data_IF_305296631660
#
_entry.id   IF_305296631660
#
_cell.length_a   1.000
_cell.length_b   1.000
_cell.length_c   1.000
_cell.angle_alpha   90.00
_cell.angle_beta   90.00
_cell.angle_gamma   90.00
#
_symmetry.space_group_name_H-M   'P 1'
#
loop_
_entity.id
_entity.type
_entity.pdbx_description
1 polymer ?
#
# COMPACT_ATOMS: atom_id res chain seq x y z
N UNK A 1 -10.12 27.13 0.09
CA UNK A 1 -8.92 27.71 0.59
C UNK A 1 -7.86 27.19 0.40
N UNK A 2 -7.05 28.33 -0.92
CA UNK A 2 -5.82 27.83 -0.95
C UNK A 2 -5.01 28.35 0.27
N UNK A 3 -4.52 27.43 1.24
CA UNK A 3 -3.26 27.82 2.35
C UNK A 3 -1.96 28.02 1.19
N UNK A 4 -1.74 29.03 1.32
CA UNK A 4 -0.27 29.07 0.63
C UNK A 4 0.58 28.49 1.89
N UNK A 5 0.74 27.00 2.03
CA UNK A 5 1.66 26.74 2.64
C UNK A 5 3.18 27.53 2.29
N UNK A 6 3.88 27.95 3.16
CA UNK A 6 5.02 28.31 3.48
C UNK A 6 5.95 27.40 3.77
N UNK A 7 6.75 26.92 2.54
CA UNK A 7 7.38 25.34 2.33
C UNK A 7 8.47 25.64 3.24
N UNK A 8 8.27 25.21 4.53
CA UNK A 8 9.77 25.20 5.28
C UNK A 8 10.60 24.04 5.61
N UNK A 9 11.69 24.34 5.29
CA UNK A 9 12.94 23.33 5.16
C UNK A 9 12.57 21.94 6.31
N UNK A 10 11.78 22.29 7.43
CA UNK A 10 11.65 21.37 8.13
C UNK A 10 10.71 20.43 7.44
N UNK A 11 10.12 20.44 7.02
CA UNK A 11 8.85 19.63 6.30
C UNK A 11 10.17 18.50 5.38
N UNK A 12 10.83 19.07 4.54
CA UNK A 12 11.49 18.44 4.15
C UNK A 12 12.79 17.20 4.53
N UNK A 13 13.09 17.54 5.99
CA UNK A 13 13.34 16.96 7.11
C UNK A 13 12.80 15.87 7.87
N UNK A 14 10.98 16.44 7.76
CA UNK A 14 10.45 15.04 8.45
C UNK A 14 9.62 14.22 7.18
N UNK A 15 9.84 14.41 5.89
CA UNK A 15 9.53 13.20 5.06
C UNK A 15 10.72 12.08 5.42
N UNK A 16 11.46 12.24 5.37
CA UNK A 16 12.64 11.09 5.21
C UNK A 16 12.32 10.48 6.70
N UNK A 17 12.36 11.31 8.21
CA UNK A 17 12.55 10.58 9.38
C UNK A 17 11.17 9.84 9.63
N UNK A 18 9.69 10.33 8.87
CA UNK A 18 8.37 9.69 8.72
C UNK A 18 9.07 7.91 7.90
N UNK A 19 9.56 8.38 7.53
CA UNK A 19 9.74 7.24 6.53
C UNK A 19 10.58 6.01 7.13
N UNK A 20 11.67 6.92 7.84
CA UNK A 20 12.26 5.86 8.48
C UNK A 20 11.62 4.97 9.76
N UNK A 21 10.53 5.85 10.30
CA UNK A 21 10.08 5.62 11.80
C UNK A 21 8.82 4.80 11.31
N UNK A 22 8.34 4.82 10.04
CA UNK A 22 7.28 3.76 9.83
C UNK A 22 7.85 2.45 9.31
N UNK A 23 9.21 2.28 8.54
CA UNK A 23 9.68 1.52 8.68
C UNK A 23 10.22 0.23 9.63
N UNK A 24 10.72 0.95 10.39
CA UNK A 24 11.31 0.77 11.90
C UNK A 24 10.21 0.02 13.09
N UNK A 25 9.16 0.85 12.91
CA UNK A 25 7.72 0.39 13.72
C UNK A 25 6.82 -0.74 13.17
N UNK A 26 6.98 -0.45 12.05
CA UNK A 26 6.51 -1.84 10.85
C UNK A 26 7.29 -3.22 11.21
N UNK A 27 8.34 -3.07 11.07
CA UNK A 27 9.60 -4.09 11.29
C UNK A 27 9.20 -4.59 12.19
N UNK A 28 9.12 -3.94 13.45
CA UNK A 28 9.59 -4.57 14.81
C UNK A 28 8.22 -5.13 15.59
N UNK A 29 6.85 -4.28 14.15
CA UNK A 29 5.60 -5.44 14.71
C UNK A 29 5.56 -6.59 13.99
N UNK A 30 5.77 -6.50 12.90
CA UNK A 30 6.09 -7.49 11.76
C UNK A 30 7.09 -8.88 12.59
N UNK A 31 8.23 -8.77 13.48
CA UNK A 31 8.77 -9.62 13.95
C UNK A 31 7.87 -9.95 15.20
N UNK A 32 7.18 -8.65 15.89
CA UNK A 32 6.42 -9.99 17.21
C UNK A 32 5.87 -10.62 16.97
N UNK A 33 5.20 -9.99 15.35
CA UNK A 33 3.91 -11.07 15.00
C UNK A 33 4.24 -12.32 13.96
N UNK A 34 5.17 -12.20 13.95
CA UNK A 34 6.21 -13.72 13.15
C UNK A 34 6.63 -14.47 14.06
N UNK A 35 6.99 -14.30 15.75
CA UNK A 35 7.31 -14.91 16.82
C UNK A 35 6.08 -15.40 17.00
N UNK A 36 5.37 -14.44 17.43
CA UNK A 36 4.05 -14.76 17.67
C UNK A 36 3.07 -16.21 17.20
N UNK A 37 3.47 -16.09 15.53
CA UNK A 37 2.68 -17.27 14.91
C UNK A 37 3.64 -18.61 15.05
N UNK A 38 5.03 -18.24 14.84
CA UNK A 38 5.71 -19.60 15.26
C UNK A 38 5.57 -20.31 16.65
N UNK A 39 5.47 -19.42 17.59
CA UNK A 39 5.04 -20.04 19.19
C UNK A 39 3.63 -20.89 18.89
N UNK A 40 2.68 -20.02 18.44
CA UNK A 40 1.50 -20.73 18.44
C UNK A 40 1.26 -22.05 17.49
N UNK A 41 2.22 -22.13 16.20
CA UNK A 41 2.17 -22.99 15.79
C UNK A 41 3.02 -24.22 16.48
N UNK A 42 3.93 -24.42 17.35
CA UNK A 42 4.85 -25.19 18.06
C UNK A 42 4.01 -25.86 18.91
N UNK A 43 3.05 -24.73 19.44
CA UNK A 43 2.11 -25.46 20.99
C UNK A 43 1.16 -26.10 20.38
N UNK A 44 0.79 -26.78 18.88
CA UNK A 44 -0.17 -27.28 18.66
C UNK A 44 -1.28 -26.62 18.40
N UNK A 45 -1.34 -25.60 19.12
CA UNK A 45 -2.81 -24.55 18.87
C UNK A 45 -2.38 -24.29 17.38
N UNK A 46 -3.67 -24.82 16.64
CA UNK A 46 -3.35 -24.61 14.97
C UNK A 46 -4.26 -23.37 15.18
N UNK A 47 -3.81 -22.15 15.04
CA UNK A 47 -4.20 -20.47 14.67
C UNK A 47 -5.16 -21.21 13.72
N UNK A 48 -6.44 -21.11 13.19
CA UNK A 48 -6.72 -21.47 12.12
C UNK A 48 -6.73 -20.07 11.45
N UNK A 49 -6.18 -20.55 10.06
CA UNK A 49 -5.35 -19.32 8.51
C UNK A 49 -6.39 -18.01 8.82
N UNK A 50 -8.01 -18.51 9.07
CA UNK A 50 -8.81 -17.38 9.31
C UNK A 50 -8.75 -16.48 10.43
N UNK A 51 -8.26 -17.09 11.30
CA UNK A 51 -8.01 -15.77 12.44
C UNK A 51 -6.77 -14.87 12.52
N UNK A 52 -5.75 -15.51 11.32
CA UNK A 52 -4.40 -15.21 11.06
C UNK A 52 -4.63 -13.74 10.45
N UNK A 53 -5.82 -14.08 8.82
CA UNK A 53 -5.85 -12.65 8.32
C UNK A 53 -6.64 -11.51 9.18
N UNK A 54 -7.00 -12.18 10.30
CA UNK A 54 -8.18 -10.70 11.13
C UNK A 54 -7.02 -10.73 12.32
N UNK A 55 -6.17 -11.35 12.82
CA UNK A 55 -4.99 -10.53 13.19
C UNK A 55 -4.16 -9.54 13.05
N UNK A 56 -3.82 -10.39 11.85
CA UNK A 56 -3.05 -8.56 11.05
C UNK A 56 -3.32 -7.76 10.24
N UNK A 57 -5.02 -7.91 10.00
CA UNK A 57 -5.78 -6.69 9.37
C UNK A 57 -5.82 -5.70 10.39
N UNK A 58 -6.45 -6.39 12.28
CA UNK A 58 -6.80 -5.81 13.12
C UNK A 58 -5.44 -4.87 13.19
N UNK A 59 -4.21 -5.46 13.75
CA UNK A 59 -2.79 -5.08 13.95
C UNK A 59 -2.61 -3.73 12.59
N UNK A 60 -2.81 -4.17 11.57
CA UNK A 60 -2.59 -2.97 10.40
C UNK A 60 -3.59 -1.62 10.28
N UNK A 61 -4.96 -2.04 10.92
CA UNK A 61 -5.77 -1.11 11.19
C UNK A 61 -5.40 0.06 12.50
N UNK A 62 -4.89 -1.10 13.30
CA UNK A 62 -4.10 -0.03 14.77
C UNK A 62 -2.91 0.20 14.30
N UNK A 63 -2.04 0.04 13.30
CA UNK A 63 -0.31 1.11 12.98
C UNK A 63 -1.85 1.93 12.41
N UNK A 64 -2.60 2.51 11.36
CA UNK A 64 -2.72 3.39 10.81
C UNK A 64 -3.81 3.88 11.62
N UNK A 65 -4.02 4.20 13.17
CA UNK A 65 -4.17 4.72 14.13
C UNK A 65 -3.80 5.42 15.17
N UNK A 66 -2.77 4.48 15.17
CA UNK A 66 -1.40 5.02 15.40
C UNK A 66 -0.83 6.50 14.53
N UNK A 67 -0.42 6.26 13.85
CA UNK A 67 -0.54 7.16 12.87
C UNK A 67 -1.25 8.65 13.00
N UNK A 68 -2.26 8.28 13.00
CA UNK A 68 -3.34 9.82 13.07
C UNK A 68 -2.94 9.81 14.19
N UNK A 69 -2.84 9.27 15.47
CA UNK A 69 -2.78 9.87 16.91
C UNK A 69 -1.68 10.66 16.88
N UNK A 70 -0.06 9.84 16.33
CA UNK A 70 0.79 10.57 16.43
C UNK A 70 0.98 11.75 15.61
N UNK A 71 0.52 12.24 14.35
CA UNK A 71 0.30 13.12 13.58
C UNK A 71 0.59 14.98 14.25
N UNK A 72 0.14 14.63 15.26
CA UNK A 72 0.32 16.08 16.19
C UNK A 72 1.96 16.25 16.55
N UNK A 73 2.67 15.00 16.67
CA UNK A 73 3.75 14.65 17.71
C UNK A 73 4.46 14.63 16.94
N UNK A 74 4.98 13.67 16.04
CA UNK A 74 5.56 12.99 14.92
C UNK A 74 5.18 12.27 13.79
N UNK A 75 5.64 13.08 12.78
CA UNK A 75 5.48 12.45 11.20
C UNK A 75 5.72 10.92 11.07
N UNK A 76 4.74 9.92 10.93
CA UNK A 76 5.04 8.37 11.21
C UNK A 76 3.68 8.14 10.16
N UNK A 77 4.70 7.48 8.90
CA UNK A 77 3.62 6.79 7.92
C UNK A 77 3.01 5.23 8.14
N UNK A 78 2.08 5.20 8.16
CA UNK A 78 1.22 3.87 9.29
C UNK A 78 1.30 3.07 7.97
N UNK A 79 1.48 3.76 6.49
CA UNK A 79 0.83 2.71 5.25
C UNK A 79 2.36 2.24 5.03
N UNK A 80 3.34 2.77 5.35
CA UNK A 80 4.92 2.36 5.27
C UNK A 80 5.19 1.29 6.34
N UNK A 81 4.80 1.53 7.72
CA UNK A 81 4.26 0.42 9.02
C UNK A 81 3.80 -0.77 8.16
N UNK A 82 2.85 -0.95 7.73
CA UNK A 82 1.78 -1.84 7.23
C UNK A 82 2.65 -2.65 6.25
N UNK A 83 3.43 -1.66 5.21
CA UNK A 83 4.11 -2.66 4.14
C UNK A 83 5.41 -3.30 4.76
N UNK A 84 6.19 -2.71 5.66
CA UNK A 84 7.36 -3.18 6.49
C UNK A 84 6.97 -4.40 7.41
N UNK A 85 5.56 -4.15 7.69
CA UNK A 85 5.59 -5.58 8.18
C UNK A 85 4.78 -6.82 7.77
N UNK A 86 4.43 -6.45 6.72
CA UNK A 86 3.93 -7.42 5.60
C UNK A 86 5.40 -8.04 5.37
N UNK A 87 6.09 -7.04 4.66
CA UNK A 87 7.63 -7.83 4.56
C UNK A 87 8.34 -8.69 5.39
N UNK A 88 8.34 -8.37 6.72
CA UNK A 88 8.93 -9.31 7.71
C UNK A 88 8.27 -10.34 8.09
N UNK A 89 7.02 -10.31 7.61
CA UNK A 89 6.13 -11.06 8.58
C UNK A 89 6.23 -12.43 6.75
N UNK A 90 6.55 -11.59 5.69
CA UNK A 90 6.44 -12.83 4.50
C UNK A 90 8.31 -13.68 4.45
N UNK A 91 8.93 -12.97 5.13
CA UNK A 91 10.68 -13.19 5.32
C UNK A 91 11.03 -14.31 5.99
N UNK A 92 9.99 -14.11 7.37
CA UNK A 92 10.51 -14.78 8.58
C UNK A 92 9.39 -16.19 8.93
N UNK A 93 8.14 -16.15 7.79
CA UNK A 93 7.03 -16.93 8.41
C UNK A 93 7.57 -17.93 7.54
N UNK A 94 6.93 -19.42 8.04
CA UNK A 94 7.03 -20.37 7.11
C UNK A 94 6.44 -20.42 6.20
N UNK A 95 6.96 -21.15 4.79
CA UNK A 95 6.33 -20.62 3.60
C UNK A 95 4.63 -20.58 3.39
N UNK A 96 4.78 -21.88 3.75
CA UNK A 96 2.87 -22.80 3.79
C UNK A 96 2.09 -21.22 4.83
N UNK A 97 2.42 -20.79 5.67
CA UNK A 97 1.81 -19.38 6.46
C UNK A 97 1.98 -18.56 5.50
N UNK A 98 2.86 -18.31 4.73
CA UNK A 98 3.03 -16.89 4.16
C UNK A 98 2.10 -17.16 2.64
N UNK A 99 1.98 -18.49 1.91
CA UNK A 99 1.56 -18.71 0.91
C UNK A 99 -0.30 -18.50 1.27
N UNK A 100 -0.74 -18.98 2.04
CA UNK A 100 -2.16 -18.93 2.21
C UNK A 100 -2.44 -17.98 2.88
N UNK A 101 -1.99 -17.25 3.49
CA UNK A 101 -2.21 -15.83 4.00
C UNK A 101 -2.39 -14.81 2.72
N UNK A 102 -1.19 -15.02 1.83
CA UNK A 102 -1.23 -14.34 0.24
C UNK A 102 -2.33 -14.51 -0.40
N UNK A 103 -2.47 -15.68 -0.43
CA UNK A 103 -4.21 -16.03 -1.05
C UNK A 103 -5.61 -15.40 -1.09
N UNK A 104 -5.54 -15.38 0.33
CA UNK A 104 -6.49 -14.95 1.36
C UNK A 104 -6.63 -13.64 1.19
N UNK A 105 -5.67 -12.82 1.18
CA UNK A 105 -5.56 -11.31 1.36
C UNK A 105 -5.94 -10.97 -0.06
N UNK A 106 -5.12 -11.54 -1.02
CA UNK A 106 -5.49 -11.61 -2.61
C UNK A 106 -7.13 -11.60 -2.77
N UNK A 107 -7.72 -12.12 -2.32
CA UNK A 107 -9.31 -12.38 -2.88
C UNK A 107 -9.94 -11.38 -1.88
N UNK A 108 -9.16 -10.32 -0.51
CA UNK A 108 -9.74 -10.03 0.26
C UNK A 108 -9.90 -8.68 -0.65
N UNK A 109 -8.13 -8.46 -1.50
CA UNK A 109 -8.30 -7.25 -2.23
C UNK A 109 -9.23 -6.96 -3.35
N UNK A 110 -9.25 -8.24 -4.13
CA UNK A 110 -10.61 -7.81 -5.17
C UNK A 110 -11.83 -7.76 -4.87
N UNK A 111 -12.24 -8.15 -3.19
CA UNK A 111 -13.48 -7.29 -2.71
C UNK A 111 -13.03 -5.83 -2.23
N UNK A 112 -12.09 -5.68 -2.01
CA UNK A 112 -11.57 -4.20 -1.40
C UNK A 112 -11.76 -2.86 -2.61
N UNK A 113 -10.74 -3.23 -3.96
CA UNK A 113 -11.07 -2.63 -4.87
C UNK A 113 -12.58 -2.66 -5.62
N UNK A 114 -13.28 -3.70 -5.76
CA UNK A 114 -14.54 -3.28 -6.58
C UNK A 114 -15.00 -2.42 -5.26
N UNK A 115 -15.06 -2.56 -4.04
CA UNK A 115 -15.79 -1.27 -2.75
C UNK A 115 -15.49 -0.30 -3.49
N UNK A 116 -13.88 -0.17 -3.39
CA UNK A 116 -13.29 1.37 -3.25
C UNK A 116 -13.67 2.17 -5.33
N UNK A 117 -13.69 0.89 -5.92
CA UNK A 117 -14.53 1.59 -7.17
C UNK A 117 -15.63 2.41 -7.08
N UNK A 118 -16.79 1.71 -6.39
CA UNK A 118 -18.37 1.63 -6.32
C UNK A 118 -18.19 2.57 -5.54
N UNK A 119 -17.24 3.10 -4.47
CA UNK A 119 -17.57 4.43 -3.35
C UNK A 119 -17.08 5.25 -4.39
N UNK A 120 -16.26 5.54 -5.20
CA UNK A 120 -15.23 6.11 -5.64
C UNK A 120 -16.57 7.01 -6.75
N UNK A 121 -16.80 5.89 -7.89
CA UNK A 121 -17.63 6.25 -8.53
C UNK A 121 -19.64 6.81 -8.14
N UNK A 122 -19.82 6.54 -6.78
CA UNK A 122 -20.55 7.31 -6.42
C UNK A 122 -20.53 8.79 -5.40
N UNK A 123 -19.05 8.66 -4.81
CA UNK A 123 -18.57 10.25 -4.38
C UNK A 123 -18.61 11.45 -5.74
N UNK A 124 -18.34 10.66 -6.87
CA UNK A 124 -18.37 11.68 -8.28
C UNK A 124 -19.57 12.22 -8.35
N UNK A 125 -19.26 13.91 -8.38
CA UNK A 125 -20.50 14.65 -8.66
C UNK A 125 -19.60 14.96 -10.29
N UNK A 126 -21.41 14.57 -11.19
CA UNK A 126 -20.97 14.20 -12.43
C UNK A 126 -20.84 15.82 -13.26
N UNK A 127 -21.78 17.20 -12.34
CA UNK A 127 -21.28 18.26 -12.89
C UNK A 127 -20.18 18.76 -12.85
N UNK A 128 -19.25 18.73 -11.86
CA UNK A 128 -17.96 19.02 -11.66
C UNK A 128 -17.38 18.45 -12.52
N UNK A 129 -17.46 16.99 -13.21
CA UNK A 129 -16.73 16.20 -14.41
C UNK A 129 -17.06 17.23 -15.45
N UNK A 130 -18.61 17.46 -16.03
CA UNK A 130 -18.85 18.28 -16.79
C UNK A 130 -18.10 19.47 -17.58
N UNK A 131 -17.90 20.73 -16.22
CA UNK A 131 -17.24 21.56 -16.26
C UNK A 131 -16.18 21.81 -16.26
N UNK A 132 -15.23 20.96 -15.55
CA UNK A 132 -13.99 20.20 -16.04
C UNK A 132 -13.82 19.83 -17.14
N UNK A 133 -14.51 19.25 -18.30
CA UNK A 133 -14.13 18.93 -19.89
C UNK A 133 -13.22 18.88 -20.21
N UNK A 134 -13.20 19.16 -21.58
CA UNK A 134 -12.02 18.65 -22.51
C UNK A 134 -10.28 19.07 -21.60
N UNK A 135 -10.21 19.99 -20.74
CA UNK A 135 -8.84 20.00 -19.86
C UNK A 135 -8.76 18.73 -18.62
N UNK A 136 -9.52 18.47 -18.49
CA UNK A 136 -9.87 17.25 -17.50
C UNK A 136 -9.25 15.92 -17.98
N UNK A 137 -10.08 15.32 -19.22
CA UNK A 137 -9.70 14.82 -20.17
C UNK A 137 -8.18 14.43 -20.50
N UNK A 138 -7.49 16.25 -21.12
CA UNK A 138 -6.34 15.87 -21.79
C UNK A 138 -5.11 15.51 -20.72
N UNK A 139 -5.46 15.98 -19.40
CA UNK A 139 -4.69 15.89 -17.94
C UNK A 139 -4.75 14.64 -17.79
N UNK A 140 -5.79 13.58 -17.79
CA UNK A 140 -5.59 12.13 -17.68
C UNK A 140 -4.91 11.57 -19.03
N UNK A 141 -4.95 11.90 -20.02
CA UNK A 141 -4.19 11.31 -21.63
C UNK A 141 -3.28 11.82 -21.35
N UNK A 142 -2.45 13.15 -21.10
CA UNK A 142 -0.90 13.34 -20.50
C UNK A 142 -0.34 12.71 -19.41
N UNK A 143 -1.45 12.51 -18.47
CA UNK A 143 -0.32 11.57 -16.95
C UNK A 143 -0.96 10.16 -17.83
N UNK A 144 -1.52 9.59 -18.63
CA UNK A 144 -1.01 8.14 -19.12
C UNK A 144 0.09 8.11 -19.97
N UNK A 145 0.49 8.61 -20.55
CA UNK A 145 1.28 8.93 -21.90
C UNK A 145 2.92 9.26 -20.95
N UNK A 146 2.75 10.01 -20.17
CA UNK A 146 3.99 10.35 -19.45
C UNK A 146 4.22 8.82 -18.24
N UNK A 147 3.30 8.13 -17.90
CA UNK A 147 3.34 6.82 -16.88
C UNK A 147 4.04 5.56 -18.18
N UNK A 148 3.40 5.70 -19.29
CA UNK A 148 3.75 4.67 -19.89
C UNK A 148 4.77 5.13 -20.58
N UNK A 149 5.60 5.67 -20.88
CA UNK A 149 6.85 6.39 -20.96
C UNK A 149 7.86 5.93 -20.36
N UNK A 150 7.88 6.45 -18.61
CA UNK A 150 8.15 5.87 -17.31
C UNK A 150 8.16 4.28 -17.34
N UNK A 151 7.33 3.38 -17.59
CA UNK A 151 7.21 2.18 -17.63
C UNK A 151 8.48 1.71 -18.75
N UNK A 152 8.20 2.05 -19.73
CA UNK A 152 9.04 1.46 -21.04
C UNK A 152 10.62 1.93 -20.76
N UNK A 153 10.62 3.21 -20.28
CA UNK A 153 11.87 3.04 -19.57
C UNK A 153 13.05 2.29 -18.98
N UNK A 154 11.94 2.18 -17.68
CA UNK A 154 12.22 1.32 -16.88
C UNK A 154 12.29 -0.62 -17.46
N UNK A 155 11.53 -0.46 -18.37
CA UNK A 155 11.37 -1.89 -19.06
C UNK A 155 12.59 -2.01 -20.47
N UNK A 156 13.26 -0.90 -20.35
CA UNK A 156 14.28 -0.74 -21.22
C UNK A 156 16.14 -1.93 -21.11
N UNK A 157 15.93 -2.11 -20.28
CA UNK A 157 17.14 -2.93 -19.80
C UNK A 157 16.80 -4.20 -19.31
N UNK A 158 15.32 -4.85 -19.39
CA UNK A 158 14.72 -6.31 -19.06
C UNK A 158 14.99 -7.03 -20.45
N UNK A 159 15.60 -8.23 -20.16
CA UNK A 159 15.24 -9.06 -21.15
C UNK A 159 13.73 -9.28 -21.95
N UNK A 160 12.86 -8.94 -22.14
CA UNK A 160 11.54 -9.18 -22.09
C UNK A 160 11.31 -8.53 -23.93
N UNK A 161 10.66 -9.46 -24.75
CA UNK A 161 9.94 -9.53 -25.58
C UNK A 161 9.51 -8.05 -26.19
N UNK A 162 9.75 -7.59 -27.13
CA UNK A 162 8.81 -6.10 -27.67
C UNK A 162 6.99 -6.02 -27.15
N UNK A 163 6.41 -7.17 -27.55
CA UNK A 163 4.95 -8.00 -27.53
C UNK A 163 4.77 -7.74 -25.85
N UNK A 164 5.60 -8.41 -25.38
CA UNK A 164 5.33 -8.29 -23.91
C UNK A 164 6.30 -7.10 -22.93
N UNK A 165 6.90 -5.91 -23.90
CA UNK A 165 7.22 -4.67 -22.94
C UNK A 165 5.48 -3.80 -23.60
N UNK A 166 5.29 -4.05 -24.52
CA UNK A 166 4.21 -3.48 -24.81
C UNK A 166 2.67 -3.72 -24.03
N UNK A 167 3.02 -4.86 -23.98
CA UNK A 167 1.90 -5.31 -23.04
C UNK A 167 1.56 -5.08 -21.44
N UNK A 168 2.92 -4.97 -20.65
CA UNK A 168 3.20 -4.09 -19.31
C UNK A 168 3.28 -2.55 -19.42
N UNK A 169 3.36 -1.88 -20.55
CA UNK A 169 2.85 -0.72 -20.66
C UNK A 169 1.47 -0.01 -20.74
N UNK A 170 0.69 -1.11 -21.27
CA UNK A 170 -1.01 -0.78 -21.58
C UNK A 170 -1.55 -1.52 -20.57
N UNK A 171 -1.09 -2.34 -19.47
CA UNK A 171 -1.94 -3.10 -18.65
C UNK A 171 -1.50 -2.86 -16.98
N UNK A 172 -0.56 -1.44 -17.04
CA UNK A 172 0.12 -1.06 -15.82
C UNK A 172 0.01 0.55 -16.23
#
# INVERSE_FOLDING_TARGET
MAQGGQVHIMDFVNIPISIILGIALGALVGFFLSVFFETAYAHKHCVRNSMKVIIVLGISFMLMAIEAWAEDFVAISGLLAVVSMACVLKLKSIADVSKRLSEKFGKLWMAAEVSLFVLVGATVDIRYTMEAGLPAIAMIFLALVFRGIGVFVCLVKTNLNWKERLFCVIAY
#
